data_IF_825314454225
#
_entry.id   IF_825314454225
#
_cell.length_a   1.000
_cell.length_b   1.000
_cell.length_c   1.000
_cell.angle_alpha   90.00
_cell.angle_beta   90.00
_cell.angle_gamma   90.00
#
_symmetry.space_group_name_H-M   'P 1'
#
loop_
_entity.id
_entity.type
_entity.pdbx_description
1 polymer ?
#
# COMPACT_ATOMS: atom_id res chain seq x y z
N UNK A 1 -3.35 -15.66 -13.91
CA UNK A 1 -2.56 -14.42 -14.32
C UNK A 1 -1.47 -15.34 -14.81
N UNK A 2 -0.91 -14.68 -16.11
CA UNK A 2 0.19 -15.32 -16.05
C UNK A 2 1.65 -14.56 -16.02
N UNK A 3 2.55 -15.16 -16.40
CA UNK A 3 4.30 -15.08 -15.20
C UNK A 3 3.98 -13.43 -15.65
N UNK A 4 3.99 -13.34 -17.19
CA UNK A 4 3.92 -11.53 -17.87
C UNK A 4 3.35 -10.80 -17.12
N UNK A 5 2.35 -11.10 -17.09
CA UNK A 5 1.31 -9.92 -15.73
C UNK A 5 2.25 -10.11 -14.43
N UNK A 6 2.12 -11.06 -13.61
CA UNK A 6 2.90 -10.86 -12.51
C UNK A 6 4.21 -9.78 -12.41
N UNK A 7 4.96 -9.99 -13.38
CA UNK A 7 6.40 -9.35 -13.29
C UNK A 7 6.02 -7.87 -14.02
N UNK A 8 5.08 -7.56 -14.50
CA UNK A 8 4.69 -6.24 -14.55
C UNK A 8 3.72 -5.57 -13.61
N UNK A 9 3.06 -6.53 -12.97
CA UNK A 9 2.35 -5.86 -11.82
C UNK A 9 3.27 -5.26 -10.86
N UNK A 10 4.26 -6.57 -10.56
CA UNK A 10 5.51 -6.52 -9.97
C UNK A 10 6.33 -5.36 -9.87
N UNK A 11 6.72 -5.12 -11.40
CA UNK A 11 7.87 -3.48 -11.68
C UNK A 11 7.14 -2.07 -11.29
N UNK A 12 5.64 -2.20 -11.58
CA UNK A 12 4.56 -1.37 -11.33
C UNK A 12 4.19 -0.74 -9.92
N UNK A 13 4.31 -1.75 -9.14
CA UNK A 13 4.10 -1.77 -7.67
C UNK A 13 5.52 -1.00 -6.87
N UNK A 14 6.36 -1.89 -7.31
CA UNK A 14 8.15 -1.10 -7.25
C UNK A 14 7.95 0.31 -7.28
N UNK A 15 7.82 0.74 -8.61
CA UNK A 15 8.39 1.76 -9.37
C UNK A 15 7.21 2.63 -8.69
N UNK A 16 5.77 2.52 -8.14
CA UNK A 16 5.01 3.72 -6.95
C UNK A 16 5.31 3.18 -5.68
N UNK A 17 5.90 2.06 -5.36
CA UNK A 17 6.41 2.62 -4.23
C UNK A 17 7.61 3.24 -3.60
N UNK A 18 8.30 3.54 -4.73
CA UNK A 18 9.82 4.08 -4.52
C UNK A 18 9.57 5.62 -5.22
N UNK A 19 8.05 5.84 -5.39
CA UNK A 19 8.17 7.19 -6.07
C UNK A 19 7.85 7.95 -4.78
N UNK A 20 8.66 8.95 -4.54
CA UNK A 20 8.79 9.96 -3.96
C UNK A 20 7.36 11.12 -3.69
N UNK A 21 7.06 11.23 -4.49
CA UNK A 21 5.35 11.65 -4.76
C UNK A 21 4.50 10.92 -3.98
N UNK A 22 4.24 9.86 -4.70
CA UNK A 22 3.73 9.01 -3.78
C UNK A 22 3.77 8.58 -2.05
N UNK A 23 4.55 8.65 -2.21
CA UNK A 23 5.74 8.22 -0.31
C UNK A 23 5.08 9.53 -0.10
N UNK A 24 5.26 10.62 -0.14
CA UNK A 24 4.63 12.08 0.76
C UNK A 24 3.22 12.07 0.48
N UNK A 25 2.52 11.78 -0.18
CA UNK A 25 1.00 11.86 -0.33
C UNK A 25 0.56 10.90 0.73
N UNK A 26 0.64 9.50 0.77
CA UNK A 26 0.44 8.28 1.77
C UNK A 26 0.82 8.96 2.99
N UNK A 27 1.89 9.45 3.41
CA UNK A 27 2.32 10.29 4.89
C UNK A 27 1.50 11.27 4.98
N UNK A 28 1.17 12.42 4.12
CA UNK A 28 0.28 13.49 3.96
C UNK A 28 -1.26 12.63 4.82
N UNK A 29 -1.94 12.30 3.65
CA UNK A 29 -3.03 11.67 3.88
C UNK A 29 -3.18 11.14 5.22
N UNK A 30 -2.23 9.87 6.05
CA UNK A 30 -2.05 9.54 7.31
C UNK A 30 -1.58 10.91 8.32
N UNK A 31 -1.22 11.16 8.25
CA UNK A 31 -1.28 12.81 9.06
C UNK A 31 -2.21 13.18 9.96
N UNK A 32 -2.97 13.36 8.32
CA UNK A 32 -4.47 14.25 8.30
C UNK A 32 -5.38 13.70 9.24
N UNK A 33 -5.32 12.52 9.07
CA UNK A 33 -5.88 11.27 9.27
C UNK A 33 -5.74 11.37 10.71
N UNK A 34 -4.81 11.40 11.76
CA UNK A 34 -4.29 10.62 12.54
C UNK A 34 -4.33 11.96 13.33
N UNK A 35 -4.38 13.30 12.87
CA UNK A 35 -4.51 14.79 13.29
C UNK A 35 -6.17 14.93 13.62
N UNK A 36 -6.92 14.52 12.35
CA UNK A 36 -8.18 14.31 12.79
C UNK A 36 -8.91 13.58 14.18
N UNK A 37 -8.43 12.15 14.58
CA UNK A 37 -8.59 11.69 15.27
C UNK A 37 -8.37 12.15 16.67
N UNK A 38 -6.77 12.48 16.93
CA UNK A 38 -6.51 13.22 18.04
C UNK A 38 -7.39 14.71 18.72
N UNK A 39 -7.63 15.21 16.87
CA UNK A 39 -8.37 16.66 17.98
C UNK A 39 -9.92 16.65 17.86
N UNK A 40 -10.30 15.36 17.93
CA UNK A 40 -11.58 15.10 17.66
C UNK A 40 -12.29 15.48 19.00
N UNK A 41 -13.49 16.08 19.13
CA UNK A 41 -14.08 16.23 20.05
C UNK A 41 -15.05 14.60 20.64
N UNK A 42 -15.32 14.67 21.95
CA UNK A 42 -16.14 13.60 22.23
C UNK A 42 -17.48 13.32 21.38
N UNK A 43 -18.07 14.09 21.44
CA UNK A 43 -19.21 14.27 21.12
C UNK A 43 -19.11 14.17 18.84
N UNK A 44 -18.00 13.54 18.63
CA UNK A 44 -17.26 13.65 16.71
C UNK A 44 -16.93 12.18 16.78
N UNK A 45 -18.27 11.61 17.12
CA UNK A 45 -17.50 9.68 16.85
C UNK A 45 -17.66 9.35 15.09
N UNK A 46 -18.28 10.33 14.64
CA UNK A 46 -18.70 9.70 13.32
C UNK A 46 -16.86 10.17 12.25
N UNK A 47 -17.08 11.34 12.82
CA UNK A 47 -15.51 11.99 12.32
C UNK A 47 -14.33 11.17 12.77
N UNK A 48 -13.93 10.52 13.67
CA UNK A 48 -13.56 9.37 14.34
C UNK A 48 -13.02 8.27 13.68
N UNK A 49 -14.51 7.65 13.04
CA UNK A 49 -15.07 6.58 12.09
C UNK A 49 -14.62 6.68 11.23
N UNK A 50 -14.47 7.58 10.61
CA UNK A 50 -14.68 8.36 9.28
C UNK A 50 -12.58 8.05 8.86
N UNK A 51 -12.30 8.52 10.00
CA UNK A 51 -10.63 8.56 9.70
C UNK A 51 -9.87 7.41 9.97
N UNK A 52 -10.70 6.51 10.99
CA UNK A 52 -9.77 4.88 10.88
C UNK A 52 -10.27 4.38 9.82
N UNK A 53 -11.37 4.65 8.97
CA UNK A 53 -11.85 4.08 7.64
C UNK A 53 -10.93 4.10 6.27
N UNK A 54 -10.25 5.65 6.69
CA UNK A 54 -9.56 6.27 5.48
C UNK A 54 -8.14 5.77 6.14
N UNK A 55 -7.75 5.43 7.62
CA UNK A 55 -5.94 4.78 7.71
C UNK A 55 -6.71 3.37 7.01
N UNK A 56 -7.53 2.78 7.55
CA UNK A 56 -7.31 1.29 6.92
C UNK A 56 -7.54 1.24 5.76
N UNK A 57 -8.64 2.03 4.48
CA UNK A 57 -7.91 2.02 3.11
C UNK A 57 -6.74 2.43 2.35
N UNK A 58 -5.92 3.27 3.43
CA UNK A 58 -4.38 3.62 3.17
C UNK A 58 -3.04 2.34 3.06
N UNK A 59 -3.76 1.45 4.50
CA UNK A 59 -3.20 0.02 4.69
C UNK A 59 -3.60 -0.91 3.36
N UNK A 60 -4.36 -0.70 3.11
CA UNK A 60 -5.26 -1.64 1.93
C UNK A 60 -4.37 -1.25 0.44
N UNK A 61 -4.19 -0.20 0.44
CA UNK A 61 -3.31 0.14 -0.93
C UNK A 61 -1.87 -0.33 -0.29
N UNK A 62 -1.30 0.09 0.16
CA UNK A 62 -0.15 -0.71 0.64
C UNK A 62 -0.22 -2.04 0.38
N UNK A 63 -1.05 -2.77 1.32
CA UNK A 63 -0.58 -4.39 1.31
C UNK A 63 -0.94 -4.42 -0.36
N UNK A 64 -2.21 -4.36 -1.08
CA UNK A 64 -2.35 -4.73 -2.13
C UNK A 64 -0.96 -4.56 -3.03
N UNK A 65 -0.20 -3.30 -3.15
CA UNK A 65 1.36 -3.25 -3.96
C UNK A 65 2.49 -4.36 -3.17
N UNK A 66 2.51 -4.42 -1.85
CA UNK A 66 3.43 -5.48 -1.03
C UNK A 66 2.99 -6.54 -2.05
N UNK A 67 1.70 -6.91 -2.34
CA UNK A 67 1.41 -8.56 -2.69
C UNK A 67 1.68 -8.79 -3.79
N UNK A 68 1.75 -7.20 -4.95
CA UNK A 68 2.41 -7.40 -6.37
C UNK A 68 3.59 -7.46 -6.16
N UNK A 69 4.68 -7.05 -5.62
CA UNK A 69 6.15 -7.32 -5.09
C UNK A 69 6.17 -8.66 -4.69
N UNK A 70 5.68 -8.64 -3.75
CA UNK A 70 5.60 -10.23 -3.15
C UNK A 70 5.98 -11.44 -4.32
N UNK A 71 4.67 -11.16 -5.25
CA UNK A 71 4.27 -12.57 -6.27
C UNK A 71 5.68 -12.53 -7.51
N UNK A 72 5.57 -11.27 -7.67
CA UNK A 72 6.91 -11.02 -8.77
C UNK A 72 8.30 -11.37 -7.61
N UNK A 73 8.84 -11.84 -6.82
CA UNK A 73 10.10 -11.72 -6.19
C UNK A 73 9.85 -13.64 -5.72
N UNK A 74 8.63 -14.12 -5.87
CA UNK A 74 8.44 -15.75 -5.48
C UNK A 74 8.89 -15.81 -7.09
N UNK A 75 7.65 -15.31 -8.55
CA UNK A 75 8.38 -15.75 -9.48
C UNK A 75 9.88 -16.09 -9.80
N UNK A 76 10.94 -15.19 -9.04
CA UNK A 76 11.47 -14.92 -10.03
C UNK A 76 12.76 -15.84 -8.57
N UNK A 77 12.09 -16.50 -7.76
CA UNK A 77 13.20 -17.43 -6.89
C UNK A 77 12.88 -18.64 -7.85
N UNK A 78 11.24 -18.99 -8.42
CA UNK A 78 11.16 -20.37 -8.70
C UNK A 78 12.24 -20.10 -10.08
N UNK A 79 12.23 -19.33 -10.84
CA UNK A 79 13.12 -19.26 -12.10
C UNK A 79 14.44 -19.93 -11.79
N UNK A 80 14.78 -18.86 -10.39
CA UNK A 80 16.30 -19.37 -10.06
C UNK A 80 16.46 -21.23 -9.74
N UNK A 81 15.29 -21.54 -9.16
CA UNK A 81 15.02 -22.91 -8.92
C UNK A 81 15.08 -24.27 -9.90
N UNK A 82 14.46 -23.36 -10.88
CA UNK A 82 14.43 -24.04 -11.94
C UNK A 82 16.01 -24.42 -13.24
N UNK A 83 16.48 -23.14 -12.51
CA UNK A 83 18.20 -23.21 -13.01
C UNK A 83 18.61 -23.93 -12.34
N UNK A 84 18.61 -23.86 -11.36
CA UNK A 84 19.43 -25.16 -10.85
C UNK A 84 19.52 -26.17 -10.97
#
# INVERSE_FOLDING_TARGET
MNKDDIKRRANRAKSLMQSDAFVSVMQDLRDRQVAAFVNSAAAQAEAREDAHAMVRALNKIEEALQADVDAGTLLDKQKERDRG
#
